data_IF_760749280925
#
_entry.id   IF_760749280925
#
_cell.length_a   1.000
_cell.length_b   1.000
_cell.length_c   1.000
_cell.angle_alpha   90.00
_cell.angle_beta   90.00
_cell.angle_gamma   90.00
#
_symmetry.space_group_name_H-M   'P 1'
#
loop_
_entity.id
_entity.type
_entity.pdbx_description
1 polymer ?
#
# COMPACT_ATOMS: atom_id res chain seq x y z
N UNK A 1 -7.81 9.55 14.02
CA UNK A 1 -9.40 8.79 14.01
C UNK A 1 -9.31 7.73 12.77
N UNK A 2 -9.77 8.69 11.36
CA UNK A 2 -10.36 7.83 10.61
C UNK A 2 -8.53 7.33 9.54
N UNK A 3 -7.72 7.39 9.77
CA UNK A 3 -6.56 7.44 9.50
C UNK A 3 -6.00 5.96 10.18
N UNK A 4 -6.18 6.20 11.64
CA UNK A 4 -5.63 4.99 12.59
C UNK A 4 -6.90 3.81 12.23
N UNK A 5 -8.12 4.21 11.76
CA UNK A 5 -9.13 3.13 11.34
C UNK A 5 -8.69 2.11 10.27
N UNK A 6 -7.95 3.26 9.16
CA UNK A 6 -7.99 2.29 8.02
C UNK A 6 -6.82 1.69 7.81
N UNK A 7 -5.64 1.79 8.85
CA UNK A 7 -4.46 1.28 9.15
C UNK A 7 -4.67 -0.38 9.69
N UNK A 8 -5.82 -0.28 10.62
CA UNK A 8 -6.04 -1.83 10.73
C UNK A 8 -6.88 -2.60 10.27
N UNK A 9 -7.93 -1.91 9.40
CA UNK A 9 -9.32 -2.01 8.89
C UNK A 9 -9.00 -1.82 7.02
N UNK A 10 -7.72 -2.15 6.76
CA UNK A 10 -7.27 -2.32 5.37
C UNK A 10 -8.32 -2.67 4.23
N UNK A 11 -9.38 -3.91 4.89
CA UNK A 11 -9.99 -4.86 3.64
C UNK A 11 -11.61 -4.65 4.04
N UNK A 12 -12.05 -3.33 4.04
CA UNK A 12 -13.38 -2.69 4.00
C UNK A 12 -13.78 -2.70 2.76
N UNK A 13 -15.23 -3.02 2.24
CA UNK A 13 -15.87 -2.64 0.81
C UNK A 13 -15.82 -1.13 0.46
N UNK A 14 -14.97 -0.71 -0.26
CA UNK A 14 -14.86 0.74 -0.04
C UNK A 14 -16.28 1.89 -1.25
N UNK A 15 -17.31 0.49 -1.75
CA UNK A 15 -18.22 1.20 -2.53
C UNK A 15 -19.20 1.43 -0.99
N UNK A 16 -19.41 0.99 -0.15
CA UNK A 16 -20.52 1.32 0.71
C UNK A 16 -20.15 2.73 1.48
N UNK A 17 -19.02 2.59 1.92
CA UNK A 17 -18.46 3.88 2.26
C UNK A 17 -18.52 5.25 1.24
N UNK A 18 -18.29 4.91 -0.48
CA UNK A 18 -18.78 6.14 -1.18
C UNK A 18 -19.99 6.63 -0.82
N UNK A 19 -20.88 5.73 -0.78
CA UNK A 19 -22.32 6.03 -0.68
C UNK A 19 -22.93 6.69 0.64
N UNK A 20 -22.27 6.37 2.08
CA UNK A 20 -22.11 6.85 2.76
C UNK A 20 -21.62 8.72 3.08
N UNK A 21 -20.32 9.05 2.06
CA UNK A 21 -19.52 10.27 1.77
C UNK A 21 -20.82 11.29 0.99
N UNK A 22 -21.38 10.52 0.08
CA UNK A 22 -22.09 11.23 -0.39
C UNK A 22 -23.60 11.31 -0.20
N UNK A 23 -24.22 11.12 0.71
CA UNK A 23 -25.18 10.70 1.81
C UNK A 23 -24.88 12.28 2.46
N UNK A 24 -23.82 11.84 3.26
CA UNK A 24 -23.38 12.88 4.13
C UNK A 24 -23.11 14.18 3.88
N UNK A 25 -21.95 14.80 2.22
CA UNK A 25 -22.28 15.63 1.57
C UNK A 25 -23.67 16.24 1.15
N UNK A 26 -24.53 15.44 0.22
CA UNK A 26 -25.80 15.73 0.39
C UNK A 26 -26.73 16.68 1.47
N UNK A 27 -26.46 15.77 2.50
CA UNK A 27 -27.09 16.63 4.05
C UNK A 27 -26.81 17.97 3.84
N UNK A 28 -25.23 17.83 4.30
CA UNK A 28 -24.36 19.06 4.35
C UNK A 28 -24.63 20.30 3.45
N UNK A 29 -24.58 19.95 2.43
CA UNK A 29 -25.41 20.97 1.25
C UNK A 29 -26.84 21.17 1.37
N UNK A 30 -27.55 20.24 1.49
CA UNK A 30 -28.82 20.53 2.37
C UNK A 30 -29.12 21.97 3.37
N UNK A 31 -28.28 21.09 4.16
CA UNK A 31 -27.95 22.28 5.69
C UNK A 31 -27.45 23.49 5.04
N UNK A 32 -27.05 23.80 4.22
CA UNK A 32 -26.22 25.44 4.05
C UNK A 32 -27.60 25.92 3.19
N UNK A 33 -27.98 25.55 1.82
CA UNK A 33 -28.88 25.88 1.26
C UNK A 33 -30.63 25.75 1.95
N UNK A 34 -30.63 25.32 3.07
CA UNK A 34 -32.34 25.35 3.62
C UNK A 34 -32.07 26.33 5.03
N UNK A 35 -31.88 27.55 4.33
CA UNK A 35 -31.66 28.45 5.58
C UNK A 35 -33.01 28.67 6.07
N UNK A 36 -34.14 28.41 5.31
CA UNK A 36 -35.56 28.21 6.00
C UNK A 36 -36.23 27.17 7.12
N UNK A 37 -35.73 26.38 7.29
CA UNK A 37 -36.51 25.79 8.21
C UNK A 37 -35.78 25.53 9.26
N UNK A 38 -36.27 25.59 10.95
CA UNK A 38 -35.74 25.01 12.14
C UNK A 38 -34.53 24.32 12.63
N UNK A 39 -33.72 23.79 11.46
CA UNK A 39 -32.61 22.93 11.69
C UNK A 39 -31.40 23.69 12.47
N UNK A 40 -31.42 25.03 12.20
CA UNK A 40 -30.70 26.05 12.82
C UNK A 40 -30.68 25.66 14.48
N UNK A 41 -32.02 25.32 15.19
CA UNK A 41 -32.09 25.22 16.56
C UNK A 41 -31.23 24.42 17.23
N UNK A 42 -30.35 23.15 16.30
CA UNK A 42 -29.38 22.34 16.63
C UNK A 42 -28.08 22.23 15.94
N UNK A 43 -27.15 23.52 16.44
CA UNK A 43 -26.53 23.58 15.89
C UNK A 43 -24.74 22.43 15.54
N UNK A 44 -25.26 21.38 16.87
CA UNK A 44 -24.48 20.35 16.69
C UNK A 44 -24.58 19.53 15.56
N UNK A 45 -25.61 19.34 15.27
CA UNK A 45 -25.97 18.61 14.41
C UNK A 45 -24.56 18.46 12.70
N UNK A 46 -25.12 20.15 12.48
CA UNK A 46 -23.77 19.79 11.28
C UNK A 46 -22.53 19.85 11.81
N UNK A 47 -21.84 19.78 12.73
CA UNK A 47 -20.44 19.99 13.53
C UNK A 47 -20.49 18.26 13.43
N UNK A 48 -21.44 17.59 13.95
CA UNK A 48 -21.44 16.07 13.82
C UNK A 48 -21.01 15.18 12.22
N UNK A 49 -22.37 15.59 11.80
CA UNK A 49 -21.85 15.64 10.03
C UNK A 49 -20.85 15.88 9.74
N UNK A 50 -19.81 16.94 9.80
CA UNK A 50 -18.83 17.39 9.27
C UNK A 50 -17.32 16.14 10.01
N UNK A 51 -17.85 16.11 11.51
CA UNK A 51 -16.58 15.44 11.53
C UNK A 51 -16.82 13.93 11.42
N UNK A 52 -18.15 13.15 11.21
CA UNK A 52 -18.54 12.18 10.44
C UNK A 52 -17.78 12.06 8.76
N UNK A 53 -18.17 13.11 8.18
CA UNK A 53 -17.89 12.97 6.41
C UNK A 53 -16.04 13.13 6.56
N UNK A 54 -15.46 14.12 7.75
CA UNK A 54 -13.78 14.19 7.64
C UNK A 54 -13.67 12.37 7.91
N UNK A 55 -13.99 11.91 8.67
CA UNK A 55 -13.53 10.80 9.46
C UNK A 55 -13.66 9.82 8.15
N UNK A 56 -14.99 9.62 7.10
CA UNK A 56 -15.20 8.76 6.14
C UNK A 56 -13.91 8.90 4.93
N UNK A 57 -14.03 10.80 4.97
CA UNK A 57 -13.04 10.74 3.48
C UNK A 57 -11.77 10.26 3.94
N UNK A 58 -11.10 10.88 5.23
CA UNK A 58 -9.53 10.31 5.72
C UNK A 58 -9.67 8.80 5.72
N UNK A 59 -10.56 8.18 5.68
CA UNK A 59 -10.44 6.49 6.04
C UNK A 59 -9.98 6.08 4.39
N UNK A 60 -11.22 6.53 3.48
CA UNK A 60 -11.27 6.56 2.13
C UNK A 60 -9.72 6.36 1.46
N UNK A 61 -9.26 7.75 1.66
CA UNK A 61 -8.38 8.07 1.33
C UNK A 61 -6.88 6.92 1.60
N UNK A 62 -7.08 7.02 3.04
CA UNK A 62 -5.95 6.14 3.39
C UNK A 62 -5.79 4.46 2.65
N UNK A 63 -6.98 3.91 2.39
CA UNK A 63 -7.08 2.72 1.74
C UNK A 63 -6.39 2.87 0.66
N UNK A 64 -7.04 3.78 -0.43
CA UNK A 64 -7.07 4.23 -1.99
C UNK A 64 -5.25 4.35 -1.51
N UNK A 65 -4.44 5.03 -0.90
CA UNK A 65 -3.13 5.79 -0.98
C UNK A 65 -2.45 3.93 -0.92
N UNK A 66 -3.17 2.93 -0.81
CA UNK A 66 -1.89 1.63 -0.83
C UNK A 66 -2.04 0.81 -1.29
N UNK A 67 -1.02 0.91 -2.14
CA UNK A 67 -0.36 -0.08 -3.36
C UNK A 67 -0.76 -1.14 -3.52
N UNK A 68 -1.00 -2.16 -2.47
CA UNK A 68 -1.88 -3.03 -2.39
C UNK A 68 -2.96 -3.55 -3.16
N UNK A 69 -3.98 -2.46 -2.72
CA UNK A 69 -5.20 -2.59 -3.24
C UNK A 69 -5.11 -2.06 -4.91
N UNK A 70 -4.19 -1.42 -5.41
CA UNK A 70 -4.40 -1.51 -7.09
C UNK A 70 -4.37 -2.33 -7.64
N UNK A 71 -5.07 -2.47 -8.85
CA UNK A 71 -5.80 -3.45 -9.32
C UNK A 71 -4.35 -3.69 -10.35
N UNK A 72 -3.78 -2.79 -10.84
CA UNK A 72 -2.11 -2.78 -11.41
C UNK A 72 -0.54 -3.24 -10.79
N UNK A 73 -1.34 -3.27 -9.48
CA UNK A 73 -0.24 -4.36 -8.61
C UNK A 73 0.49 -5.61 -8.55
N UNK A 74 1.59 -5.73 -8.60
CA UNK A 74 2.25 -7.14 -9.45
C UNK A 74 1.83 -8.60 -8.81
N UNK A 75 1.12 -8.19 -7.46
CA UNK A 75 0.81 -9.68 -7.15
C UNK A 75 -0.41 -9.82 -7.38
N UNK A 76 -1.27 -9.26 -8.02
CA UNK A 76 -2.42 -9.63 -8.61
C UNK A 76 -2.43 -10.17 -10.06
N UNK A 77 -0.99 -9.71 -10.57
CA UNK A 77 -0.86 -10.30 -12.03
C UNK A 77 -0.04 -11.67 -12.11
N UNK A 78 -0.58 -12.72 -12.73
CA UNK A 78 0.32 -13.60 -13.24
C UNK A 78 1.68 -14.04 -13.84
N UNK A 79 2.53 -14.31 -13.98
CA UNK A 79 3.64 -14.08 -14.60
C UNK A 79 4.90 -14.96 -14.20
N UNK A 80 5.70 -15.45 -15.26
CA UNK A 80 6.70 -16.15 -14.81
C UNK A 80 8.34 -15.34 -14.24
N UNK A 81 8.39 -14.01 -14.55
CA UNK A 81 9.87 -12.94 -14.31
C UNK A 81 8.96 -11.91 -13.97
N UNK A 82 9.58 -10.88 -13.47
CA UNK A 82 9.43 -9.79 -12.89
C UNK A 82 10.28 -8.78 -13.49
N UNK A 83 10.52 -7.85 -14.45
CA UNK A 83 11.04 -6.13 -14.48
C UNK A 83 11.39 -5.55 -13.72
N UNK A 84 12.11 -5.45 -12.48
CA UNK A 84 12.16 -4.69 -11.76
C UNK A 84 13.50 -3.41 -11.26
N UNK A 85 13.22 -2.33 -11.27
CA UNK A 85 13.83 -1.46 -10.26
C UNK A 85 14.10 -0.89 -9.38
N UNK A 86 15.84 -0.75 -8.69
CA UNK A 86 16.63 -0.58 -7.95
C UNK A 86 15.93 0.60 -7.38
N UNK A 87 15.55 0.94 -5.56
CA UNK A 87 14.94 2.34 -5.75
C UNK A 87 15.60 2.60 -4.22
N UNK A 88 15.72 1.87 -3.80
CA UNK A 88 17.02 1.88 -2.11
C UNK A 88 18.40 1.71 -2.58
N UNK A 89 19.46 2.11 -1.71
CA UNK A 89 20.58 1.81 -1.44
C UNK A 89 20.53 0.38 -1.17
N UNK A 90 21.59 -0.46 -1.69
CA UNK A 90 21.39 -2.03 -0.89
C UNK A 90 22.45 -2.06 0.71
N UNK A 91 21.66 -2.87 1.21
CA UNK A 91 22.62 -2.79 2.20
C UNK A 91 22.90 -3.86 3.23
N UNK A 92 23.84 -4.24 3.31
CA UNK A 92 24.79 -5.96 3.47
C UNK A 92 24.54 -6.01 5.02
N UNK A 93 24.16 -7.23 5.08
CA UNK A 93 23.87 -7.81 6.56
C UNK A 93 24.73 -9.23 6.68
N UNK A 94 25.44 -9.28 6.84
CA UNK A 94 26.22 -10.88 6.82
C UNK A 94 26.49 -11.20 4.81
N UNK A 95 26.19 -11.96 4.86
CA UNK A 95 26.33 -12.71 3.57
C UNK A 95 25.13 -12.28 2.55
N UNK A 96 24.05 -11.54 3.60
CA UNK A 96 22.82 -10.86 2.89
C UNK A 96 22.91 -9.37 2.38
N UNK A 97 23.05 -9.17 0.94
CA UNK A 97 22.44 -7.69 0.81
C UNK A 97 20.64 -7.69 0.16
N UNK A 98 20.20 -6.66 1.03
CA UNK A 98 19.21 -6.67 0.86
C UNK A 98 18.81 -5.08 0.28
N UNK A 99 17.70 -4.86 -0.66
CA UNK A 99 17.29 -3.80 -1.37
C UNK A 99 16.16 -3.78 -1.43
N UNK A 100 15.22 -2.56 -1.69
CA UNK A 100 14.17 -2.76 -2.13
C UNK A 100 13.89 -2.45 -3.82
N UNK A 101 13.14 -2.81 -4.07
CA UNK A 101 13.05 -2.55 -6.48
C UNK A 101 11.55 -1.96 -6.09
N UNK A 102 10.92 -1.65 -7.43
CA UNK A 102 10.08 -0.86 -7.80
C UNK A 102 9.93 -2.31 -9.13
N UNK A 103 8.48 -2.98 -8.81
CA UNK A 103 8.18 -4.16 -10.26
C UNK A 103 7.64 -3.01 -11.50
N UNK A 104 7.92 -3.22 -12.35
CA UNK A 104 7.50 -2.25 -13.38
C UNK A 104 6.76 -3.10 -14.51
N UNK A 105 7.41 -4.10 -14.44
CA UNK A 105 6.51 -5.31 -15.34
C UNK A 105 6.64 -6.89 -15.17
N UNK A 106 5.39 -7.22 -15.34
CA UNK A 106 5.14 -8.93 -15.63
C UNK A 106 5.60 -9.44 -16.67
N UNK A 107 6.11 -10.52 -16.96
CA UNK A 107 6.69 -11.04 -17.89
C UNK A 107 5.62 -12.55 -18.46
N UNK A 108 5.21 -12.28 -18.85
CA UNK A 108 4.10 -13.55 -19.22
C UNK A 108 4.66 -14.27 -20.93
N UNK A 109 4.86 -15.38 -20.67
CA UNK A 109 4.99 -15.73 -21.91
C UNK A 109 6.28 -14.74 -23.01
N UNK A 110 5.00 -14.24 -23.70
CA UNK A 110 5.81 -13.38 -24.80
C UNK A 110 5.47 -12.17 -24.69
N UNK A 111 4.37 -11.60 -23.72
CA UNK A 111 3.87 -9.81 -23.60
C UNK A 111 4.48 -9.83 -22.19
N UNK A 112 5.03 -8.68 -22.20
CA UNK A 112 5.49 -7.77 -20.85
C UNK A 112 4.01 -6.94 -20.41
N UNK A 113 3.53 -7.04 -19.52
CA UNK A 113 2.44 -5.97 -18.74
C UNK A 113 3.06 -5.03 -17.69
N UNK A 114 2.53 -3.81 -18.09
CA UNK A 114 3.00 -3.06 -17.00
C UNK A 114 2.41 -3.03 -15.66
N UNK A 115 3.11 -3.05 -14.52
CA UNK A 115 2.90 -3.09 -13.27
C UNK A 115 3.53 -1.95 -12.30
N UNK A 116 2.59 -2.03 -10.54
CA UNK A 116 3.67 -1.03 -9.93
C UNK A 116 3.56 -2.05 -8.55
N UNK A 117 4.35 -0.96 -7.74
CA UNK A 117 4.37 -2.12 -6.20
C UNK A 117 5.90 -2.01 -5.80
N UNK A 118 6.09 -1.78 -4.66
CA UNK A 118 7.51 -2.22 -4.24
C UNK A 118 7.56 -3.80 -3.36
N UNK A 119 8.66 -4.34 -4.07
CA UNK A 119 9.33 -5.25 -3.38
C UNK A 119 10.83 -5.22 -2.71
N UNK A 120 10.60 -6.22 -1.43
CA UNK A 120 11.55 -6.23 -0.83
C UNK A 120 12.45 -7.49 -1.32
N UNK A 121 13.83 -7.55 -2.19
CA UNK A 121 14.73 -8.03 -2.10
C UNK A 121 16.09 -8.88 -0.83
N UNK A 122 15.91 -9.54 -0.88
CA UNK A 122 17.22 -10.35 0.11
C UNK A 122 17.96 -11.31 -0.88
N UNK A 123 18.74 -10.97 -1.11
CA UNK A 123 20.35 -11.45 -2.49
C UNK A 123 21.08 -12.26 -1.39
N UNK A 124 21.46 -13.72 -1.32
CA UNK A 124 22.41 -14.09 -0.72
C UNK A 124 23.78 -14.06 -1.49
N UNK A 125 25.07 -13.18 -1.26
CA UNK A 125 26.18 -13.11 -1.90
C UNK A 125 27.32 -13.95 -2.09
N UNK A 126 27.54 -14.79 -3.03
CA UNK A 126 28.78 -15.36 -2.78
C UNK A 126 30.13 -14.87 -3.32
N UNK A 127 30.44 -15.04 -1.96
CA UNK A 127 32.29 -14.54 -1.64
C UNK A 127 32.94 -14.73 -3.01
N UNK A 128 32.76 -15.83 -4.00
CA UNK A 128 33.71 -15.75 -5.42
C UNK A 128 33.11 -14.58 -6.13
N UNK A 129 32.26 -14.18 -6.34
CA UNK A 129 31.52 -13.53 -7.50
C UNK A 129 30.95 -12.08 -6.55
N UNK A 130 31.86 -11.23 -6.79
CA UNK A 130 31.18 -9.89 -6.44
C UNK A 130 30.43 -8.71 -7.12
N UNK A 131 29.09 -9.00 -5.97
CA UNK A 131 28.15 -8.56 -7.06
C UNK A 131 27.90 -7.08 -6.28
N UNK A 132 27.59 -5.97 -7.61
CA UNK A 132 27.63 -4.73 -7.25
C UNK A 132 25.85 -4.18 -7.91
N UNK A 133 25.29 -3.76 -7.25
CA UNK A 133 24.40 -3.35 -7.29
C UNK A 133 24.10 -1.95 -6.38
N UNK A 134 23.83 -1.08 -7.75
CA UNK A 134 23.28 0.61 -7.65
C UNK A 134 22.36 0.67 -7.71
N UNK A 135 21.67 1.95 -7.25
CA UNK A 135 20.31 2.64 -7.45
C UNK A 135 20.21 3.08 -8.79
N UNK A 136 18.87 2.45 -9.04
CA UNK A 136 18.53 2.99 -10.65
C UNK A 136 18.32 1.25 -11.73
N UNK A 137 19.45 0.82 -10.87
CA UNK A 137 19.61 -0.77 -11.78
C UNK A 137 18.26 -1.41 -11.92
N UNK A 138 18.22 -2.08 -13.69
CA UNK A 138 17.07 -2.75 -14.06
C UNK A 138 17.62 -4.62 -13.65
N UNK A 139 16.72 -4.63 -13.13
CA UNK A 139 16.86 -6.59 -13.18
C UNK A 139 15.68 -7.39 -13.43
N UNK A 140 16.19 -8.46 -14.13
CA UNK A 140 15.13 -9.41 -14.65
C UNK A 140 15.28 -10.70 -13.18
N UNK A 141 13.58 -10.54 -12.80
CA UNK A 141 13.78 -11.96 -11.61
C UNK A 141 12.80 -12.85 -11.71
N UNK A 142 12.96 -13.79 -11.04
CA UNK A 142 11.71 -15.16 -10.73
C UNK A 142 10.69 -14.29 -10.32
N UNK A 143 9.40 -14.28 -11.20
CA UNK A 143 8.04 -13.93 -10.36
C UNK A 143 7.88 -14.89 -8.79
N UNK A 144 9.03 -15.12 -8.12
CA UNK A 144 8.52 -15.84 -7.03
C UNK A 144 8.68 -15.17 -5.55
N UNK A 145 7.36 -14.27 -5.33
CA UNK A 145 7.45 -13.61 -4.28
C UNK A 145 6.39 -14.21 -2.76
N UNK A 146 6.87 -13.89 -1.61
CA UNK A 146 6.09 -13.80 -0.61
C UNK A 146 5.64 -13.02 0.11
N UNK A 147 4.30 -12.95 0.88
CA UNK A 147 3.98 -12.21 1.93
C UNK A 147 5.35 -11.88 3.19
N UNK A 148 5.36 -10.67 3.52
CA UNK A 148 6.24 -9.92 4.81
C UNK A 148 5.10 -11.24 5.60
N UNK A 149 6.10 -11.88 6.48
CA UNK A 149 6.06 -13.28 8.07
C UNK A 149 6.03 -11.72 9.00
N UNK A 150 4.65 -12.15 9.71
CA UNK A 150 4.54 -11.30 11.18
C UNK A 150 5.82 -11.45 12.41
N UNK A 151 5.52 -10.61 13.07
CA UNK A 151 6.59 -10.77 13.89
C UNK A 151 6.03 -12.20 14.97
N UNK A 152 7.98 -12.71 15.33
CA UNK A 152 7.19 -14.08 15.77
C UNK A 152 6.50 -14.13 17.04
N UNK A 153 7.79 -12.89 17.95
CA UNK A 153 7.51 -12.75 19.43
C UNK A 153 6.39 -11.18 19.58
N UNK A 154 5.82 -11.07 20.15
CA UNK A 154 5.06 -10.21 20.77
C UNK A 154 5.55 -8.55 20.85
N UNK A 155 6.80 -9.17 21.75
CA UNK A 155 7.61 -7.98 22.36
C UNK A 155 9.02 -7.45 21.45
N UNK A 156 8.63 -8.34 20.19
CA UNK A 156 9.57 -7.90 18.82
C UNK A 156 9.15 -6.89 17.88
N UNK A 157 10.45 -6.06 17.89
CA UNK A 157 9.78 -5.27 16.66
C UNK A 157 8.66 -5.65 15.29
N UNK A 158 7.73 -4.93 14.87
CA UNK A 158 6.99 -5.38 13.91
C UNK A 158 7.59 -4.89 12.60
N UNK A 159 8.35 -5.13 12.00
CA UNK A 159 9.20 -5.32 10.85
C UNK A 159 8.21 -5.26 9.45
N UNK A 160 7.49 -6.13 10.24
CA UNK A 160 5.87 -6.22 8.31
C UNK A 160 5.65 -4.67 8.44
N UNK A 161 4.59 -4.01 9.82
CA UNK A 161 4.09 -3.08 9.66
C UNK A 161 4.96 -1.66 9.48
N UNK A 162 6.20 -1.73 9.55
CA UNK A 162 6.85 -0.94 9.80
C UNK A 162 7.12 -0.59 7.64
N UNK A 163 7.43 -2.23 7.09
CA UNK A 163 7.38 -2.12 5.88
C UNK A 163 6.47 -1.72 5.08
N UNK A 164 4.84 -2.19 5.80
CA UNK A 164 3.89 -1.55 5.25
C UNK A 164 3.29 -0.13 5.10
N UNK A 165 4.13 0.17 6.20
CA UNK A 165 4.05 1.98 5.79
C UNK A 165 4.46 2.92 4.69
N UNK A 166 5.80 1.76 4.08
CA UNK A 166 6.51 2.27 3.01
C UNK A 166 5.64 1.47 1.88
N UNK A 167 5.08 1.22 1.58
CA UNK A 167 4.32 0.33 0.95
C UNK A 167 4.71 -0.93 0.47
N UNK A 168 5.71 -1.33 1.46
CA UNK A 168 6.50 -2.71 0.89
C UNK A 168 5.48 -4.35 1.47
N UNK A 169 4.90 -4.41 0.70
CA UNK A 169 4.53 -6.17 1.57
C UNK A 169 4.49 -7.45 1.19
N UNK A 170 5.45 -7.42 0.14
CA UNK A 170 6.45 -8.58 -0.10
C UNK A 170 7.60 -8.85 -0.18
N UNK A 171 8.10 -9.92 0.10
CA UNK A 171 9.81 -10.11 -0.44
C UNK A 171 10.03 -11.02 -0.81
N UNK A 172 11.04 -10.98 -1.57
CA UNK A 172 11.98 -12.46 -2.23
C UNK A 172 12.79 -12.45 -1.62
N UNK A 173 13.53 -14.16 -2.05
CA UNK A 173 14.63 -14.47 -1.16
C UNK A 173 15.48 -14.92 -2.58
N UNK A 174 16.58 -14.37 -2.97
CA UNK A 174 17.04 -15.12 -4.38
C UNK A 174 19.01 -15.81 -3.46
N UNK A 175 18.72 -16.64 -4.13
CA UNK A 175 20.03 -17.25 -3.28
C UNK A 175 21.25 -17.71 -4.70
#
# INVERSE_FOLDING_TARGET
MGILSAMYFQNSSVSGMLFILTVSLALLVLNLFYKKWFVFKRRWIPGILIHCFLFIASFILTNKSSQLFDPAHFSKNEGNALIVKVISEPKVSGDILRFVVNAEQVVQLKTAISVNGKLLIALKLDPEKPFQLIYGDVLLIDNKFNELDPPFNPSEFDFKGYLANQQIYHQTFIN
#
